data_IF_679034074163
#
_entry.id   IF_679034074163
#
_cell.length_a   1.000
_cell.length_b   1.000
_cell.length_c   1.000
_cell.angle_alpha   90.00
_cell.angle_beta   90.00
_cell.angle_gamma   90.00
#
_symmetry.space_group_name_H-M   'P 1'
#
loop_
_entity.id
_entity.type
_entity.pdbx_description
1 polymer ?
#
# COMPACT_ATOMS: atom_id res chain seq x y z
N UNK A 1 -8.69 -2.14 21.76
CA UNK A 1 -7.93 -1.04 21.04
C UNK A 1 -7.99 -0.99 19.80
N UNK A 2 -8.01 -0.07 18.56
CA UNK A 2 -8.41 -0.29 17.36
C UNK A 2 -7.03 -0.12 16.80
N UNK A 3 -6.10 -1.35 16.61
CA UNK A 3 -4.74 -1.00 16.41
C UNK A 3 -4.47 -0.33 15.08
N UNK A 4 -3.57 0.61 14.80
CA UNK A 4 -3.40 1.93 14.06
C UNK A 4 -2.77 1.07 13.00
N UNK A 5 -3.40 0.65 11.95
CA UNK A 5 -2.48 -0.55 10.46
C UNK A 5 -2.35 0.18 9.77
N UNK A 6 -1.21 0.05 8.96
CA UNK A 6 -0.90 0.87 7.34
C UNK A 6 -0.39 -0.07 6.52
N UNK A 7 -1.75 -0.09 5.37
CA UNK A 7 -1.36 -0.78 4.19
C UNK A 7 -0.51 -0.28 3.47
N UNK A 8 0.59 -1.58 2.75
CA UNK A 8 1.72 -0.97 2.18
C UNK A 8 1.22 -2.03 0.95
N UNK A 9 0.60 -1.19 -0.61
CA UNK A 9 0.94 -2.11 -1.53
C UNK A 9 1.88 -1.93 -2.26
N UNK A 10 2.15 -2.98 -2.65
CA UNK A 10 4.14 -3.19 -3.58
C UNK A 10 3.16 -3.82 -4.98
N UNK A 11 3.89 -2.55 -5.45
CA UNK A 11 4.16 -2.71 -6.86
C UNK A 11 5.48 -3.12 -7.83
N UNK A 12 5.85 -3.60 -7.18
CA UNK A 12 7.62 -4.50 -7.50
C UNK A 12 8.38 -3.42 -6.99
N UNK A 13 8.69 -2.84 -5.96
CA UNK A 13 9.83 -1.87 -6.05
C UNK A 13 10.38 -2.63 -5.32
N UNK A 14 12.30 -2.36 -4.97
CA UNK A 14 13.03 -2.97 -4.33
C UNK A 14 13.30 -2.47 -3.22
N UNK A 15 12.34 -1.52 -2.72
CA UNK A 15 12.51 -0.99 -1.33
C UNK A 15 11.31 -1.00 -0.85
N UNK A 16 10.62 -1.75 -0.88
CA UNK A 16 9.23 -2.00 -0.08
C UNK A 16 9.33 -2.44 1.59
N UNK A 17 10.23 -3.61 1.30
CA UNK A 17 10.43 -4.01 2.74
C UNK A 17 11.15 -2.92 3.58
N UNK A 18 11.57 -1.67 3.28
CA UNK A 18 12.01 -0.74 3.67
C UNK A 18 11.43 0.46 4.44
N UNK A 19 10.33 0.51 3.29
CA UNK A 19 9.07 1.20 3.74
C UNK A 19 8.63 0.38 4.98
N UNK A 20 8.03 -0.57 5.06
CA UNK A 20 7.48 -1.44 5.78
C UNK A 20 8.71 -1.37 7.37
N UNK A 21 9.60 -1.60 7.22
CA UNK A 21 10.59 -1.15 8.58
C UNK A 21 10.54 -0.24 8.92
N UNK A 22 10.81 1.24 8.22
CA UNK A 22 10.24 2.21 8.78
C UNK A 22 9.00 2.61 9.45
N UNK A 23 7.98 1.93 8.88
CA UNK A 23 6.79 1.85 9.56
C UNK A 23 6.62 1.62 11.20
N UNK A 24 7.09 0.41 11.14
CA UNK A 24 7.49 -0.55 11.94
C UNK A 24 7.65 0.26 13.15
N UNK A 25 9.42 0.58 13.04
CA UNK A 25 10.42 1.49 13.47
C UNK A 25 9.64 2.68 14.17
N UNK A 26 8.31 3.41 13.54
CA UNK A 26 7.59 4.19 14.34
C UNK A 26 6.72 3.64 15.24
N UNK A 27 6.73 2.38 15.51
CA UNK A 27 5.76 2.11 16.63
C UNK A 27 4.15 1.43 15.68
N UNK A 28 3.92 1.46 14.33
CA UNK A 28 2.83 1.68 13.93
C UNK A 28 2.72 -0.34 13.15
N UNK A 29 1.26 -0.58 13.40
CA UNK A 29 1.76 -2.14 12.38
C UNK A 29 1.34 -1.86 10.88
N UNK A 30 1.81 -2.90 10.76
CA UNK A 30 1.93 -2.72 8.42
C UNK A 30 2.24 -3.85 8.16
N UNK A 31 1.30 -4.29 7.15
CA UNK A 31 1.53 -5.36 6.23
C UNK A 31 1.88 -5.00 4.52
N UNK A 32 2.45 -5.87 4.15
CA UNK A 32 2.82 -5.51 3.02
C UNK A 32 1.56 -6.65 2.15
N UNK A 33 1.24 -5.86 1.09
CA UNK A 33 0.60 -7.08 -0.26
C UNK A 33 0.73 -7.04 -1.51
N UNK A 34 0.87 -7.65 -2.57
CA UNK A 34 1.11 -7.41 -4.03
C UNK A 34 -0.34 -6.47 -4.08
N UNK A 35 -0.07 -5.52 -5.47
CA UNK A 35 -0.89 -4.83 -6.14
C UNK A 35 -2.71 -5.76 -6.19
N UNK A 36 -2.03 -6.85 -6.62
CA UNK A 36 -3.48 -7.85 -7.19
C UNK A 36 -3.91 -8.17 -6.08
N UNK A 37 -3.36 -8.09 -5.06
CA UNK A 37 -4.07 -8.21 -3.45
C UNK A 37 -4.58 -7.16 -2.78
N UNK A 38 -4.52 -5.81 -3.43
CA UNK A 38 -5.05 -4.75 -2.55
C UNK A 38 -6.27 -4.74 -1.99
N UNK A 39 -7.40 -5.07 -2.58
CA UNK A 39 -8.55 -5.11 -2.07
C UNK A 39 -9.09 -5.73 -0.85
N UNK A 40 -8.57 -7.18 -0.97
CA UNK A 40 -8.60 -8.13 0.20
C UNK A 40 -7.70 -7.84 1.41
N UNK A 41 -6.42 -7.31 0.95
CA UNK A 41 -6.05 -6.12 2.31
C UNK A 41 -6.79 -5.53 2.37
N UNK A 42 -7.19 -4.54 1.95
CA UNK A 42 -8.11 -3.11 2.57
C UNK A 42 -9.40 -3.65 3.00
N UNK A 43 -9.64 -4.55 2.64
CA UNK A 43 -11.50 -5.56 3.24
C UNK A 43 -10.81 -5.61 4.51
N UNK A 44 -10.02 -6.98 4.84
CA UNK A 44 -9.04 -7.56 6.08
C UNK A 44 -9.14 -6.38 7.12
N UNK A 45 -8.43 -5.90 6.50
CA UNK A 45 -7.14 -4.86 7.34
C UNK A 45 -7.87 -3.43 8.04
N UNK A 46 -9.11 -2.88 6.67
CA UNK A 46 -9.54 -1.80 7.67
C UNK A 46 -8.43 -0.49 8.05
N UNK A 47 -7.32 -0.31 7.36
CA UNK A 47 -6.26 0.05 7.75
C UNK A 47 -6.39 1.77 7.66
N UNK A 48 -5.74 2.56 8.75
CA UNK A 48 -5.75 3.74 9.01
C UNK A 48 -5.69 4.96 8.11
N UNK A 49 -4.68 4.18 6.91
CA UNK A 49 -3.97 4.88 5.92
C UNK A 49 -2.64 4.04 4.73
N UNK A 50 -2.57 4.05 3.73
CA UNK A 50 -2.36 3.06 3.16
C UNK A 50 -1.29 3.95 2.10
N UNK A 51 0.01 3.20 1.54
CA UNK A 51 0.99 3.41 1.11
C UNK A 51 1.57 2.80 0.10
N UNK A 52 1.53 3.66 -1.19
CA UNK A 52 1.74 2.44 -2.42
C UNK A 52 3.09 2.91 -2.61
N UNK A 53 3.34 1.66 -2.79
CA UNK A 53 5.39 1.84 -3.19
C UNK A 53 5.70 1.76 -4.79
N UNK A 54 6.61 2.17 -5.22
CA UNK A 54 7.10 2.20 -6.41
C UNK A 54 7.13 0.86 -7.13
N UNK A 55 7.62 0.92 -8.19
CA UNK A 55 7.89 0.11 -9.45
C UNK A 55 8.82 -0.20 -10.29
N UNK A 56 8.85 -0.86 -11.14
CA UNK A 56 9.92 -0.53 -12.10
C UNK A 56 8.99 -0.11 -13.54
N UNK A 57 7.33 -0.37 -13.38
CA UNK A 57 6.72 -0.40 -14.80
C UNK A 57 6.56 1.02 -15.04
N UNK A 58 6.19 1.39 -16.00
CA UNK A 58 5.67 2.98 -16.46
C UNK A 58 3.82 2.47 -16.27
N UNK A 59 3.51 3.97 -15.13
CA UNK A 59 1.91 3.77 -15.25
C UNK A 59 1.20 4.17 -16.79
N UNK A 60 1.92 4.54 -17.90
CA UNK A 60 1.50 4.88 -19.31
C UNK A 60 1.45 3.49 -19.91
N UNK A 61 2.10 2.59 -19.55
CA UNK A 61 1.83 1.30 -20.10
C UNK A 61 0.82 0.47 -20.09
N UNK A 62 0.06 -0.02 -21.19
CA UNK A 62 -1.18 -0.99 -21.23
C UNK A 62 -0.51 -1.90 -20.16
N UNK A 63 -1.39 -2.30 -19.38
CA UNK A 63 -1.31 -3.57 -18.17
C UNK A 63 -0.38 -3.34 -17.34
N UNK A 64 -0.22 -1.94 -16.91
CA UNK A 64 0.96 -1.83 -15.88
C UNK A 64 -0.27 -1.75 -14.95
N UNK A 65 0.80 -2.85 -13.38
CA UNK A 65 0.18 -2.49 -12.34
C UNK A 65 -0.36 -1.48 -11.57
N UNK A 66 -1.66 -1.69 -11.40
CA UNK A 66 -2.93 -0.44 -10.62
C UNK A 66 -3.01 0.02 -8.98
N UNK A 67 -3.20 0.64 -8.54
CA UNK A 67 -4.27 0.68 -7.24
C UNK A 67 -5.34 0.23 -7.62
N UNK A 68 -6.38 -0.31 -6.92
CA UNK A 68 -7.85 -0.76 -7.09
C UNK A 68 -8.32 0.59 -6.42
N UNK A 69 -9.58 0.90 -7.50
CA UNK A 69 -10.32 1.99 -7.82
C UNK A 69 -11.12 2.99 -6.65
N UNK A 70 -11.47 1.68 -5.73
CA UNK A 70 -11.76 1.90 -4.41
C UNK A 70 -10.85 2.65 -3.17
N UNK A 71 -10.12 2.40 -3.50
CA UNK A 71 -9.26 2.94 -2.24
C UNK A 71 -8.73 4.53 -2.26
N UNK A 72 -9.19 5.00 -3.78
CA UNK A 72 -9.32 6.48 -4.19
C UNK A 72 -10.61 7.13 -3.29
N UNK A 73 -11.55 6.17 -2.78
CA UNK A 73 -13.19 6.51 -2.67
C UNK A 73 -13.21 6.49 -1.26
N UNK A 74 -12.60 5.87 -0.40
CA UNK A 74 -12.49 5.45 0.95
C UNK A 74 -12.39 6.38 1.78
N UNK A 75 -11.60 7.54 1.49
CA UNK A 75 -11.24 8.96 2.53
C UNK A 75 -10.09 8.45 2.93
N UNK A 76 -9.23 7.79 3.00
CA UNK A 76 -8.14 7.17 3.59
C UNK A 76 -7.25 8.14 3.56
N UNK A 77 -6.37 8.40 4.06
CA UNK A 77 -5.07 9.06 3.77
C UNK A 77 -3.73 8.28 2.92
N UNK A 78 -3.50 8.49 1.72
CA UNK A 78 -2.30 7.67 0.90
C UNK A 78 -1.24 8.71 0.45
N UNK A 79 0.03 7.95 0.32
CA UNK A 79 0.99 8.10 0.30
C UNK A 79 1.59 7.51 -0.74
N UNK A 80 2.06 7.79 -1.70
CA UNK A 80 2.35 7.68 -2.85
C UNK A 80 4.12 7.57 -2.96
N UNK A 81 5.36 6.58 -3.20
CA UNK A 81 6.34 7.01 -3.54
C UNK A 81 7.03 6.51 -4.78
N UNK A 82 7.58 7.50 -6.05
CA UNK A 82 7.40 6.68 -6.79
C UNK A 82 6.61 6.36 -8.24
#
# INVERSE_FOLDING_TARGET
MVDETILIIDFGSQVTQLIARRVREAGVYSEIVPFQKAEEGLARLKPKGVILSGGPASVTDPGSPRAPEELFRMGLPILGIC
#
